data_IF_283724134020
#
_entry.id   IF_283724134020
#
_cell.length_a   1.000
_cell.length_b   1.000
_cell.length_c   1.000
_cell.angle_alpha   90.00
_cell.angle_beta   90.00
_cell.angle_gamma   90.00
#
_symmetry.space_group_name_H-M   'P 1'
#
loop_
_entity.id
_entity.type
_entity.pdbx_description
1 polymer ?
#
# COMPACT_ATOMS: atom_id res chain seq x y z
N UNK A 1 -7.38 -11.08 -17.72
CA UNK A 1 -7.17 -10.17 -16.40
C UNK A 1 -8.80 -9.21 -16.81
N UNK A 2 -9.44 -8.95 -18.09
CA UNK A 2 -10.56 -8.08 -17.55
C UNK A 2 -12.07 -8.66 -17.31
N UNK A 3 -12.15 -10.12 -17.51
CA UNK A 3 -12.75 -11.13 -16.70
C UNK A 3 -12.69 -11.02 -14.98
N UNK A 4 -11.45 -10.49 -14.33
CA UNK A 4 -11.33 -10.28 -12.69
C UNK A 4 -11.52 -8.52 -12.63
N UNK A 5 -11.01 -7.86 -13.65
CA UNK A 5 -11.50 -6.52 -13.11
C UNK A 5 -13.10 -6.04 -13.80
N UNK A 6 -13.67 -6.69 -13.87
CA UNK A 6 -15.08 -6.95 -14.53
C UNK A 6 -16.15 -6.88 -13.39
N UNK A 7 -15.45 -7.25 -12.52
CA UNK A 7 -16.15 -7.90 -11.11
C UNK A 7 -16.45 -7.11 -10.72
N UNK A 8 -17.35 -6.41 -10.72
CA UNK A 8 -18.63 -5.20 -9.68
C UNK A 8 -18.19 -5.26 -8.52
N UNK A 9 -18.61 -6.38 -8.05
CA UNK A 9 -18.92 -6.51 -6.02
C UNK A 9 -17.56 -6.56 -5.57
N UNK A 10 -16.20 -6.84 -6.66
CA UNK A 10 -14.59 -6.37 -5.80
C UNK A 10 -14.39 -4.87 -6.41
N UNK A 11 -14.98 -4.94 -7.61
CA UNK A 11 -14.06 -3.25 -8.59
C UNK A 11 -14.59 -2.32 -8.69
N UNK A 12 -14.59 -0.94 -8.30
CA UNK A 12 -15.70 0.40 -8.74
C UNK A 12 -14.30 0.87 -9.43
N UNK A 13 -15.15 1.31 -11.37
CA UNK A 13 -14.44 2.24 -11.75
C UNK A 13 -14.45 3.91 -11.11
N UNK A 14 -13.51 4.25 -11.05
CA UNK A 14 -12.89 5.85 -10.51
C UNK A 14 -13.08 6.65 -11.66
N UNK A 15 -13.12 7.93 -11.86
CA UNK A 15 -13.09 8.76 -12.69
C UNK A 15 -11.69 9.87 -12.80
N UNK A 16 -11.16 9.46 -11.80
CA UNK A 16 -9.85 10.63 -11.23
C UNK A 16 -9.12 9.46 -10.29
N UNK A 17 -7.56 10.01 -10.31
CA UNK A 17 -6.64 9.57 -9.96
C UNK A 17 -6.63 10.44 -8.02
N UNK A 18 -7.00 9.12 -6.84
CA UNK A 18 -7.32 9.86 -5.75
C UNK A 18 -5.89 9.81 -5.16
N UNK A 19 -4.64 9.71 -5.85
CA UNK A 19 -3.66 9.74 -5.09
C UNK A 19 -2.94 10.87 -4.57
N UNK A 20 -2.88 11.79 -5.42
CA UNK A 20 -2.72 12.80 -4.56
C UNK A 20 -3.58 13.64 -3.45
N UNK A 21 -4.79 13.50 -3.19
CA UNK A 21 -5.85 13.34 -2.52
C UNK A 21 -5.39 12.95 -1.48
N UNK A 22 -5.36 11.34 -1.30
CA UNK A 22 -4.84 10.44 -0.11
C UNK A 22 -3.78 11.13 0.46
N UNK A 23 -2.55 11.27 -0.49
CA UNK A 23 -1.63 11.77 0.09
C UNK A 23 -1.29 13.59 0.93
N UNK A 24 -2.34 14.17 0.51
CA UNK A 24 -2.49 15.40 1.41
C UNK A 24 -3.41 15.26 2.76
N UNK A 25 -4.53 14.24 2.48
CA UNK A 25 -5.08 13.74 3.76
C UNK A 25 -3.94 12.72 5.28
N UNK A 26 -3.18 12.01 4.69
CA UNK A 26 -2.21 11.41 5.31
C UNK A 26 -1.26 12.02 5.14
N UNK A 27 -0.50 13.74 5.01
CA UNK A 27 0.43 14.24 5.07
C UNK A 27 0.02 15.52 6.55
N UNK A 28 -1.58 15.34 6.30
CA UNK A 28 -2.42 16.11 7.26
C UNK A 28 -2.64 15.39 8.71
N UNK A 29 -2.93 14.50 8.63
CA UNK A 29 -3.29 13.13 9.57
C UNK A 29 -1.70 13.48 10.02
N UNK A 30 -0.40 12.82 9.68
CA UNK A 30 0.51 12.73 10.32
C UNK A 30 1.62 14.37 10.95
N UNK A 31 0.97 15.26 10.03
CA UNK A 31 0.74 16.66 10.63
C UNK A 31 0.30 16.94 12.27
N UNK A 32 -0.69 16.17 12.38
CA UNK A 32 -1.59 16.21 13.62
C UNK A 32 -0.89 15.40 14.63
N UNK A 33 -0.74 14.43 14.39
CA UNK A 33 0.08 13.50 15.20
C UNK A 33 1.63 14.01 15.47
N UNK A 34 2.33 14.41 14.44
CA UNK A 34 3.87 15.29 14.88
C UNK A 34 3.18 16.63 16.38
N UNK A 35 2.16 17.37 15.77
CA UNK A 35 1.79 18.50 16.33
C UNK A 35 1.38 17.88 18.38
N UNK A 36 0.74 16.52 18.42
CA UNK A 36 0.80 15.85 19.48
C UNK A 36 1.65 15.11 20.17
N UNK A 37 2.73 15.40 19.45
CA UNK A 37 4.27 14.39 20.02
C UNK A 37 4.17 13.40 19.82
N UNK A 38 3.09 12.64 19.34
CA UNK A 38 2.90 11.02 18.79
C UNK A 38 4.12 10.53 18.04
N UNK A 39 5.42 11.46 16.91
CA UNK A 39 5.77 11.05 15.71
C UNK A 39 7.11 12.30 16.13
N UNK A 40 8.33 11.97 15.78
CA UNK A 40 9.18 12.98 16.57
C UNK A 40 9.11 13.52 14.81
N UNK A 41 10.14 14.67 14.66
CA UNK A 41 10.43 15.66 13.33
C UNK A 41 11.42 14.58 12.32
N UNK A 42 11.95 13.61 13.04
CA UNK A 42 12.41 12.90 12.15
C UNK A 42 12.09 11.93 11.34
N UNK A 43 10.94 11.18 12.23
CA UNK A 43 10.24 10.33 11.85
C UNK A 43 8.92 10.82 10.40
N UNK A 44 8.59 12.02 11.00
CA UNK A 44 7.83 12.71 9.91
C UNK A 44 8.18 12.78 8.65
N UNK A 45 9.68 13.81 8.69
CA UNK A 45 10.16 13.76 7.48
C UNK A 45 10.65 12.09 6.53
N UNK A 46 10.92 11.70 7.18
CA UNK A 46 11.07 9.66 6.94
C UNK A 46 9.76 9.35 6.33
N UNK A 47 8.27 9.09 6.74
CA UNK A 47 7.79 8.13 6.85
C UNK A 47 6.09 9.28 6.22
N UNK A 48 6.24 10.85 5.83
CA UNK A 48 5.70 11.60 5.29
C UNK A 48 5.62 11.40 3.37
N UNK A 49 4.38 10.40 2.71
CA UNK A 49 4.61 10.43 1.62
C UNK A 49 5.03 11.50 0.90
N UNK A 50 5.51 10.62 -0.35
CA UNK A 50 6.12 11.92 -1.25
C UNK A 50 6.15 11.37 -2.96
N UNK A 51 5.18 11.97 -3.63
CA UNK A 51 5.24 11.16 -4.87
C UNK A 51 4.61 9.98 -5.26
N UNK A 52 3.91 10.08 -4.74
CA UNK A 52 3.30 8.50 -4.06
C UNK A 52 2.80 7.76 -6.14
N UNK A 53 2.19 6.75 -6.00
CA UNK A 53 1.90 6.07 -7.61
C UNK A 53 0.57 5.02 -6.45
N UNK A 54 -0.18 5.41 -7.23
CA UNK A 54 -1.54 4.23 -6.99
C UNK A 54 -1.35 2.12 -7.52
N UNK A 55 -1.26 2.13 -7.11
CA UNK A 55 -0.99 0.30 -7.12
C UNK A 55 -1.44 -0.20 -8.23
N UNK A 56 -0.16 -0.68 -8.89
CA UNK A 56 -0.67 -1.63 -10.51
C UNK A 56 -1.02 -2.99 -10.31
N UNK A 57 -2.06 -3.72 -10.70
CA UNK A 57 -2.75 -4.83 -10.73
C UNK A 57 -1.86 -5.51 -12.16
N UNK A 58 -0.99 -6.62 -12.03
CA UNK A 58 -0.72 -7.10 -12.96
C UNK A 58 -0.94 -9.14 -13.08
N UNK A 59 -1.06 -9.69 -13.50
CA UNK A 59 -1.02 -11.10 -13.84
C UNK A 59 -0.16 -11.93 -14.31
N UNK A 60 0.50 -12.65 -13.51
CA UNK A 60 1.45 -13.54 -13.45
C UNK A 60 1.34 -15.19 -13.88
N UNK A 61 1.59 -15.35 -15.20
CA UNK A 61 0.89 -16.88 -15.47
C UNK A 61 1.10 -18.04 -14.32
N UNK A 62 0.62 -18.92 -14.05
CA UNK A 62 0.95 -19.95 -13.21
C UNK A 62 0.94 -21.08 -14.49
N UNK A 63 2.44 -20.73 -14.66
CA UNK A 63 3.84 -21.88 -15.67
C UNK A 63 2.90 -23.58 -15.27
N UNK A 64 2.96 -23.94 -14.14
CA UNK A 64 2.71 -25.15 -13.47
C UNK A 64 1.26 -25.80 -14.03
N UNK A 65 0.15 -25.04 -14.58
CA UNK A 65 -1.50 -25.20 -14.85
C UNK A 65 -1.06 -25.90 -16.43
N UNK A 66 -1.42 -26.76 -17.11
CA UNK A 66 -1.52 -27.11 -18.34
C UNK A 66 -2.69 -26.74 -19.47
N UNK A 67 -2.73 -25.95 -19.33
CA UNK A 67 -4.63 -25.20 -20.69
C UNK A 67 -3.60 -24.54 -21.55
N UNK A 68 -4.39 -24.35 -22.71
CA UNK A 68 -4.13 -23.18 -23.67
C UNK A 68 -4.87 -21.86 -23.19
N UNK A 69 -3.99 -20.95 -22.44
CA UNK A 69 -3.86 -19.57 -21.80
C UNK A 69 -3.88 -19.80 -20.36
N UNK A 70 -2.60 -19.88 -20.14
CA UNK A 70 -2.36 -20.34 -18.43
C UNK A 70 -3.04 -19.55 -17.19
N UNK A 71 -3.79 -19.89 -16.20
CA UNK A 71 -4.31 -18.76 -15.24
C UNK A 71 -3.72 -17.91 -14.57
N UNK A 72 -3.91 -16.68 -14.34
CA UNK A 72 -3.27 -15.49 -14.22
C UNK A 72 -3.58 -15.62 -12.56
N UNK A 73 -2.34 -15.17 -11.72
CA UNK A 73 -2.20 -14.99 -10.43
C UNK A 73 -1.81 -13.15 -10.19
N UNK A 74 -3.63 -12.80 -9.88
CA UNK A 74 -3.19 -10.99 -9.92
C UNK A 74 -2.12 -10.77 -8.49
N UNK A 75 -1.61 -9.90 -8.78
CA UNK A 75 -0.29 -9.59 -8.07
C UNK A 75 -0.24 -8.18 -7.99
N UNK A 76 -0.77 -7.51 -7.08
CA UNK A 76 -0.64 -6.06 -6.43
C UNK A 76 0.50 -5.41 -5.53
N UNK A 77 1.59 -5.35 -6.13
CA UNK A 77 2.49 -4.25 -5.39
C UNK A 77 2.14 -2.73 -4.81
N UNK A 78 2.10 -3.32 -3.34
CA UNK A 78 1.95 -1.56 -2.51
C UNK A 78 3.22 -0.97 -2.34
N UNK A 79 4.36 -1.01 -3.42
CA UNK A 79 5.72 -0.19 -3.55
C UNK A 79 4.78 0.73 -3.96
N UNK A 80 6.06 2.06 -3.63
CA UNK A 80 5.43 3.03 -3.57
C UNK A 80 4.21 3.74 -3.54
N UNK A 81 3.17 3.52 -3.14
CA UNK A 81 1.68 3.96 -2.71
C UNK A 81 1.87 4.56 -2.12
N UNK A 82 0.92 5.64 -1.52
CA UNK A 82 0.50 6.54 -0.13
C UNK A 82 1.45 5.88 0.89
N UNK A 83 0.91 4.94 1.64
CA UNK A 83 0.64 4.17 2.78
C UNK A 83 2.26 3.34 2.78
N UNK A 84 2.88 3.54 1.80
CA UNK A 84 4.07 2.33 1.61
C UNK A 84 4.94 2.68 2.71
N UNK A 85 5.33 3.92 2.60
CA UNK A 85 6.72 4.65 3.67
C UNK A 85 6.19 4.70 5.24
N UNK A 86 4.91 4.56 5.47
CA UNK A 86 3.96 5.10 6.69
C UNK A 86 4.04 3.03 7.26
N UNK A 87 3.72 2.25 6.35
CA UNK A 87 3.74 0.72 6.68
C UNK A 87 5.17 0.17 7.46
N UNK A 88 6.39 1.17 6.34
CA UNK A 88 7.54 0.78 6.62
C UNK A 88 8.35 1.08 8.08
N UNK A 89 7.63 2.51 8.61
CA UNK A 89 7.52 3.25 10.10
C UNK A 89 7.00 2.21 11.05
N UNK A 90 5.77 1.87 10.51
CA UNK A 90 4.57 1.08 11.82
C UNK A 90 5.44 -0.04 11.83
N UNK A 91 6.16 -0.92 11.19
CA UNK A 91 6.40 -2.30 11.04
C UNK A 91 7.92 -1.77 12.06
N UNK A 92 8.69 -1.60 11.77
CA UNK A 92 9.79 -1.14 12.11
C UNK A 92 9.28 -0.64 13.81
N UNK A 93 8.66 0.33 14.52
CA UNK A 93 7.91 0.78 15.56
C UNK A 93 7.73 -0.76 16.23
N UNK A 94 6.42 -1.55 15.72
CA UNK A 94 6.22 -2.76 16.16
C UNK A 94 7.11 -3.93 16.28
N UNK A 95 8.22 -4.15 15.46
CA UNK A 95 9.01 -5.31 15.53
C UNK A 95 9.70 -5.22 17.05
N UNK A 96 9.59 -4.05 17.84
CA UNK A 96 10.49 -4.28 19.19
C UNK A 96 9.22 -4.25 19.96
N UNK A 97 7.97 -5.07 19.43
CA UNK A 97 6.77 -5.63 20.53
C UNK A 97 6.88 -7.41 20.23
N UNK A 98 7.48 -8.01 18.96
CA UNK A 98 7.20 -8.83 19.16
C UNK A 98 8.21 -9.85 20.14
N UNK A 99 8.39 -9.26 21.33
CA UNK A 99 9.10 -10.11 22.26
C UNK A 99 8.47 -11.45 22.03
N UNK A 100 8.10 -12.55 21.25
CA UNK A 100 7.51 -13.89 21.77
C UNK A 100 8.50 -14.35 22.97
N UNK A 101 8.07 -14.81 24.22
CA UNK A 101 9.00 -15.72 24.66
C UNK A 101 8.78 -17.01 24.63
N UNK A 102 8.28 -17.69 23.25
CA UNK A 102 8.60 -19.14 22.63
C UNK A 102 8.69 -18.88 21.29
N UNK A 103 10.27 -17.81 21.12
CA UNK A 103 11.26 -18.19 19.98
C UNK A 103 12.31 -18.23 20.60
#
# INVERSE_FOLDING_TARGET
MNAILDDRSAFTLINSDPTLENENELRTLMLLLKKEGFISDNEYNLACPTGSRPARIYGLPKLHKKKENYPLRPVMPATNTVTYVLGKMLTNRLNQLEASPYT
#
